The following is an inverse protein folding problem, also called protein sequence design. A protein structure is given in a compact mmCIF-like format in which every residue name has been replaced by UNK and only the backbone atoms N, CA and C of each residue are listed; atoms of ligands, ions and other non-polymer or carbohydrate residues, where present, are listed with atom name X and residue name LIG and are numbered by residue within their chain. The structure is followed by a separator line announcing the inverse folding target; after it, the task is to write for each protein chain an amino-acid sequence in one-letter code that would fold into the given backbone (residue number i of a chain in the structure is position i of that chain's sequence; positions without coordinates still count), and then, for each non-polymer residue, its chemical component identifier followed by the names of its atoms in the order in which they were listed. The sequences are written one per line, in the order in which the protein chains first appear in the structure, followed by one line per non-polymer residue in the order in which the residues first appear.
data_IF_629163246320
#
_entry.id   IF_629163246320
#
_cell.length_a   1.000
_cell.length_b   1.000
_cell.length_c   1.000
_cell.angle_alpha   90.00
_cell.angle_beta   90.00
_cell.angle_gamma   90.00
#
_symmetry.space_group_name_H-M   'P 1'
#
loop_
_entity.id
_entity.type
_entity.pdbx_description
1 polymer ?
#
# COMPACT_ATOMS: atom_id res chain seq x y z
N UNK A 1 -3.63 -6.36 18.49
CA UNK A 1 -3.16 -5.98 19.70
C UNK A 1 -1.91 -6.54 20.58
N UNK A 2 -1.39 -5.83 21.06
CA UNK A 2 0.04 -6.25 21.49
C UNK A 2 0.60 -7.60 22.22
N UNK A 3 0.96 -8.34 22.11
CA UNK A 3 1.24 -9.62 22.88
C UNK A 3 2.05 -9.51 23.77
N UNK A 4 1.98 -10.03 25.00
CA UNK A 4 2.81 -10.40 25.97
C UNK A 4 3.38 -12.15 25.92
N UNK A 5 4.71 -12.47 25.85
CA UNK A 5 5.31 -13.75 25.43
C UNK A 5 4.49 -14.45 24.22
N UNK A 6 4.18 -13.75 23.30
CA UNK A 6 3.51 -14.47 22.46
C UNK A 6 1.93 -14.72 22.23
N UNK A 7 0.96 -14.58 23.13
CA UNK A 7 -0.45 -14.28 23.29
C UNK A 7 -1.28 -13.31 23.61
N UNK A 8 -1.63 -12.70 22.88
CA UNK A 8 -2.66 -11.83 23.07
C UNK A 8 -3.30 -11.54 24.86
N UNK A 9 -3.34 -10.35 24.93
CA UNK A 9 -3.75 -10.41 26.50
C UNK A 9 -5.32 -10.29 26.20
N UNK A 10 -6.28 -11.13 27.03
CA UNK A 10 -8.10 -10.97 27.47
C UNK A 10 -8.21 -9.84 28.06
N UNK A 11 -8.72 -8.85 27.50
CA UNK A 11 -9.52 -7.66 28.50
C UNK A 11 -10.11 -8.42 29.54
N UNK A 12 -10.24 -7.38 30.65
CA UNK A 12 -11.44 -7.78 31.57
C UNK A 12 -12.30 -7.00 31.39
N UNK A 13 -13.71 -7.90 31.15
CA UNK A 13 -14.82 -7.37 30.70
C UNK A 13 -15.44 -6.19 31.71
N UNK A 14 -16.15 -5.59 31.24
CA UNK A 14 -16.94 -4.26 32.40
C UNK A 14 -17.83 -5.30 33.26
N UNK A 15 -17.73 -5.22 34.55
CA UNK A 15 -18.86 -5.38 35.15
C UNK A 15 -19.98 -5.15 34.95
N UNK A 16 -21.14 -5.48 34.76
CA UNK A 16 -22.10 -6.10 33.96
C UNK A 16 -23.31 -4.93 35.06
N UNK A 17 -22.81 -4.71 36.07
CA UNK A 17 -23.97 -4.17 37.12
C UNK A 17 -22.91 -2.89 38.03
N UNK A 18 -22.45 -1.81 36.87
CA UNK A 18 -22.14 -0.81 37.44
C UNK A 18 -24.01 0.09 37.83
N UNK A 19 -24.96 -0.33 38.23
CA UNK A 19 -25.69 0.37 39.00
C UNK A 19 -25.79 1.93 39.29
N UNK A 20 -25.63 3.49 38.21
CA UNK A 20 -25.36 4.45 37.79
C UNK A 20 -24.45 5.05 39.39
N UNK A 21 -23.83 4.45 40.16
CA UNK A 21 -22.51 4.82 40.73
C UNK A 21 -21.48 5.21 39.83
N UNK A 22 -20.39 6.08 39.74
CA UNK A 22 -19.63 6.44 39.05
C UNK A 22 -18.07 6.26 39.94
N UNK A 23 -17.97 5.02 40.94
CA UNK A 23 -17.13 4.84 41.62
C UNK A 23 -15.93 4.04 40.96
N UNK A 24 -15.17 3.68 39.96
CA UNK A 24 -14.56 2.57 39.32
C UNK A 24 -13.15 3.29 38.83
N UNK A 25 -11.97 2.78 38.60
CA UNK A 25 -10.78 3.26 38.52
C UNK A 25 -10.96 2.53 37.09
N UNK A 26 -10.36 3.10 35.53
CA UNK A 26 -10.55 3.06 34.35
C UNK A 26 -8.91 3.20 33.75
N UNK A 27 -8.57 2.09 32.85
CA UNK A 27 -7.13 2.26 32.14
C UNK A 27 -7.68 3.20 31.21
N UNK A 28 -6.78 4.28 30.58
CA UNK A 28 -7.11 5.20 30.02
C UNK A 28 -6.78 4.68 28.21
N UNK A 29 -6.02 3.93 28.33
CA UNK A 29 -5.81 3.45 26.85
C UNK A 29 -6.44 1.59 26.57
N UNK A 30 -7.05 1.58 27.00
CA UNK A 30 -7.73 -0.24 26.95
C UNK A 30 -8.90 0.10 27.54
N UNK A 31 -9.47 1.16 27.92
CA UNK A 31 -11.03 1.39 28.48
C UNK A 31 -11.53 -0.05 29.82
N UNK A 32 -10.92 -0.66 30.30
CA UNK A 32 -10.87 -1.96 31.29
C UNK A 32 -11.14 -0.52 32.64
N UNK A 33 -12.27 -1.35 32.83
CA UNK A 33 -12.79 -0.44 34.38
C UNK A 33 -12.99 -1.91 35.61
N UNK A 34 -12.33 -1.03 36.51
CA UNK A 34 -12.36 -1.60 37.90
C UNK A 34 -12.62 -1.33 39.20
N UNK A 35 -13.67 -2.46 39.98
CA UNK A 35 -14.01 -1.91 41.06
C UNK A 35 -13.12 -1.66 42.60
N UNK A 36 -12.06 -2.73 42.09
CA UNK A 36 -10.95 -2.75 43.26
C UNK A 36 -9.65 -1.83 42.68
N UNK A 37 -9.00 -1.19 43.80
CA UNK A 37 -7.71 -0.36 43.37
C UNK A 37 -6.50 -1.09 43.04
N UNK A 38 -6.77 -1.93 44.20
CA UNK A 38 -4.93 -3.37 43.83
C UNK A 38 -5.03 -3.69 42.45
N UNK A 39 -6.71 -4.45 42.01
CA UNK A 39 -6.35 -5.24 41.00
C UNK A 39 -5.91 -3.89 39.68
N UNK A 40 -6.63 -2.69 39.89
CA UNK A 40 -6.57 -1.56 38.67
C UNK A 40 -4.77 -1.12 38.80
N UNK A 41 -4.48 -1.19 40.10
CA UNK A 41 -2.92 -0.66 40.08
C UNK A 41 -2.19 -2.13 39.63
N UNK A 42 -2.45 -3.03 40.22
CA UNK A 42 -1.39 -4.32 39.07
C UNK A 42 -1.59 -4.11 37.86
N UNK A 43 -3.01 -3.85 37.03
CA UNK A 43 -2.96 -3.94 35.71
C UNK A 43 -2.26 -3.10 35.48
N UNK A 44 -2.36 -2.07 35.87
CA UNK A 44 -1.74 -0.83 35.18
C UNK A 44 -0.20 -0.53 35.41
N UNK A 45 0.47 -1.16 36.11
CA UNK A 45 1.82 -1.70 36.56
C UNK A 45 2.54 -2.52 35.35
N UNK A 46 1.68 -3.66 35.37
CA UNK A 46 1.59 -4.56 34.15
C UNK A 46 1.77 -4.02 32.28
N UNK A 47 0.99 -2.82 32.19
CA UNK A 47 0.74 -2.24 30.88
C UNK A 47 2.22 -1.53 30.99
N UNK A 48 2.50 -0.70 31.85
CA UNK A 48 3.80 -0.24 31.81
C UNK A 48 4.98 -0.76 31.91
N UNK A 49 5.64 -1.85 32.01
CA UNK A 49 6.24 -2.63 32.23
C UNK A 49 6.70 -3.07 30.65
N UNK A 50 8.35 -3.32 30.16
CA UNK A 50 8.93 -3.42 28.80
C UNK A 50 8.62 -4.55 28.70
N UNK A 51 7.89 -5.18 28.29
CA UNK A 51 7.39 -6.69 28.54
C UNK A 51 6.98 -7.25 27.46
N UNK A 52 6.24 -6.30 26.85
CA UNK A 52 5.26 -6.22 25.07
C UNK A 52 6.03 -6.00 23.79
N UNK A 53 5.39 -7.08 22.98
CA UNK A 53 5.21 -7.10 21.71
C UNK A 53 4.82 -6.66 20.93
N UNK A 54 4.91 -5.89 19.72
CA UNK A 54 4.47 -5.65 18.67
C UNK A 54 3.76 -6.75 17.61
N UNK A 55 2.46 -6.58 17.33
CA UNK A 55 1.93 -7.69 16.71
C UNK A 55 2.52 -7.84 14.97
N UNK A 56 2.31 -6.56 14.85
CA UNK A 56 2.89 -6.46 13.38
C UNK A 56 3.96 -5.87 13.09
N UNK A 57 5.25 -5.25 13.94
CA UNK A 57 6.59 -5.24 14.01
C UNK A 57 7.25 -6.18 14.35
N UNK A 58 6.91 -6.92 14.86
CA UNK A 58 8.07 -8.21 15.93
C UNK A 58 8.36 -7.08 16.90
N UNK A 59 8.35 -5.85 16.80
CA UNK A 59 9.90 -5.45 17.84
C UNK A 59 9.41 -5.76 19.31
N UNK A 60 10.04 -6.09 20.08
CA UNK A 60 10.05 -7.00 21.61
C UNK A 60 10.39 -5.51 22.63
N UNK A 61 10.09 -5.38 24.16
CA UNK A 61 10.35 -4.60 24.93
C UNK A 61 9.97 -3.41 25.30
N UNK A 62 8.77 -3.12 24.57
CA UNK A 62 7.88 -2.08 24.57
C UNK A 62 6.66 -2.16 25.42
N UNK A 63 6.31 -0.84 26.03
CA UNK A 63 5.40 -0.55 27.12
C UNK A 63 4.01 -1.03 26.07
N UNK A 64 2.68 -1.35 26.53
CA UNK A 64 1.26 -1.58 26.19
C UNK A 64 1.45 -0.62 25.33
N UNK A 65 1.20 0.48 25.93
CA UNK A 65 0.34 1.98 24.81
C UNK A 65 1.66 2.06 23.91
N UNK A 66 2.96 1.70 23.91
CA UNK A 66 4.04 1.98 22.95
C UNK A 66 3.68 1.31 21.73
N UNK A 67 3.67 -0.15 22.30
CA UNK A 67 2.62 -1.21 20.97
C UNK A 67 1.83 -1.20 20.29
N UNK A 68 0.90 -0.36 21.42
CA UNK A 68 -0.32 -0.42 20.52
C UNK A 68 -0.36 0.82 19.54
N UNK A 69 0.02 1.91 19.72
CA UNK A 69 0.63 3.31 19.25
C UNK A 69 1.69 2.99 17.80
N UNK A 70 2.70 2.30 17.88
CA UNK A 70 3.04 1.13 16.53
C UNK A 70 2.30 0.41 16.15
N UNK A 71 1.24 -0.84 16.51
CA UNK A 71 0.32 -1.04 15.57
C UNK A 71 -0.66 -0.36 15.32
N UNK A 72 -0.88 0.61 15.62
CA UNK A 72 -2.15 1.76 14.96
C UNK A 72 -1.08 1.65 14.10
N UNK A 73 -0.27 2.32 13.68
CA UNK A 73 0.91 3.55 12.71
C UNK A 73 0.63 2.46 11.56
N UNK A 74 1.06 1.33 12.52
CA UNK A 74 1.62 -0.19 11.21
C UNK A 74 0.19 -0.37 10.16
N UNK A 75 -0.91 -1.06 10.98
CA UNK A 75 -2.50 -1.02 10.63
C UNK A 75 -2.98 0.10 9.66
N UNK A 76 -2.03 0.85 9.88
CA UNK A 76 -2.81 2.32 8.95
C UNK A 76 -1.65 2.01 7.30
N UNK A 77 -0.55 1.63 7.55
CA UNK A 77 0.41 1.43 6.82
C UNK A 77 0.05 0.76 5.68
N UNK A 78 -0.35 -0.78 6.32
CA UNK A 78 -0.17 -1.95 5.99
C UNK A 78 -2.13 -2.51 5.17
N UNK A 79 -3.11 -1.73 5.96
CA UNK A 79 -4.51 -1.21 5.47
C UNK A 79 -4.76 -0.56 4.88
N UNK A 80 -3.88 0.59 4.45
CA UNK A 80 -3.97 1.51 4.23
C UNK A 80 -3.37 1.43 2.79
N UNK A 81 -2.03 0.73 2.63
CA UNK A 81 -1.41 0.45 1.65
C UNK A 81 -1.39 -1.18 0.95
N UNK A 82 -2.57 -1.38 0.79
CA UNK A 82 -2.87 -2.98 0.79
C UNK A 82 -2.62 -3.23 -1.11
N UNK A 83 -1.49 -4.13 -1.66
CA UNK A 83 -2.45 -3.96 -2.47
C UNK A 83 -3.46 -4.52 -3.07
N UNK A 84 -4.02 -3.99 -4.06
CA UNK A 84 -5.55 -4.64 -4.55
C UNK A 84 -5.58 -5.64 -4.59
N UNK A 85 -6.40 -6.56 -4.06
CA UNK A 85 -6.96 -8.44 -4.56
C UNK A 85 -6.58 -8.48 -5.49
N UNK A 86 -6.95 -7.73 -6.30
CA UNK A 86 -7.22 -8.02 -8.09
C UNK A 86 -5.57 -7.93 -8.45
N UNK A 87 -4.51 -7.38 -8.22
CA UNK A 87 -3.29 -7.15 -8.63
C UNK A 87 -2.32 -8.12 -7.75
N UNK A 88 -2.59 -8.50 -6.33
CA UNK A 88 -1.83 -9.91 -5.83
C UNK A 88 -2.59 -11.04 -6.39
N UNK A 89 -3.88 -11.01 -6.95
CA UNK A 89 -4.18 -11.90 -7.67
C UNK A 89 -3.22 -12.72 -8.91
N UNK A 90 -3.52 -11.27 -9.59
CA UNK A 90 -2.83 -11.14 -11.05
C UNK A 90 -1.53 -11.20 -11.03
N UNK A 91 -0.60 -11.14 -9.78
CA UNK A 91 0.69 -11.32 -9.64
C UNK A 91 1.11 -13.25 -9.33
N UNK A 92 -0.05 -13.10 -8.74
CA UNK A 92 0.49 -14.90 -7.93
C UNK A 92 -0.06 -15.79 -9.37
N UNK A 93 -0.98 -15.31 -10.00
CA UNK A 93 -1.03 -15.86 -11.31
C UNK A 93 -0.01 -16.54 -12.39
N UNK A 94 0.59 -15.01 -12.51
CA UNK A 94 1.84 -14.54 -13.11
C UNK A 94 2.87 -15.11 -13.04
N UNK A 95 3.54 -15.69 -11.16
CA UNK A 95 4.25 -15.96 -10.88
C UNK A 95 4.37 -17.95 -10.87
N UNK A 96 2.90 -18.46 -10.46
CA UNK A 96 2.72 -19.63 -10.78
C UNK A 96 3.08 -20.47 -12.44
N UNK A 97 2.49 -19.31 -13.14
CA UNK A 97 2.64 -19.65 -14.60
C UNK A 97 4.03 -19.74 -15.10
N UNK A 98 5.03 -18.63 -14.71
CA UNK A 98 6.29 -18.79 -14.94
C UNK A 98 7.09 -19.80 -14.63
N UNK A 99 7.52 -20.08 -15.55
CA UNK A 99 8.97 -20.98 -15.68
C UNK A 99 10.51 -20.46 -15.48
N UNK A 100 10.68 -18.97 -15.42
CA UNK A 100 11.70 -18.64 -14.91
C UNK A 100 12.32 -18.77 -13.95
N UNK A 101 13.11 -18.68 -13.55
CA UNK A 101 14.67 -18.68 -12.04
C UNK A 101 13.25 -17.23 -11.49
N UNK A 102 13.18 -17.42 -9.84
CA UNK A 102 12.54 -16.78 -9.32
C UNK A 102 13.14 -14.95 -9.37
N UNK A 103 14.49 -14.72 -9.63
CA UNK A 103 14.98 -13.64 -9.38
C UNK A 103 14.65 -12.76 -10.92
N UNK A 104 14.38 -13.22 -11.90
CA UNK A 104 13.96 -13.00 -13.15
C UNK A 104 12.07 -12.86 -13.54
N UNK A 105 11.49 -14.18 -12.63
CA UNK A 105 10.48 -13.73 -12.32
C UNK A 105 9.87 -12.39 -12.00
N UNK A 106 10.77 -11.70 -10.76
CA UNK A 106 10.16 -11.17 -9.66
C UNK A 106 10.79 -9.83 -10.84
N UNK A 107 11.47 -9.72 -12.06
CA UNK A 107 12.13 -8.72 -12.52
C UNK A 107 10.85 -8.33 -13.46
N UNK A 108 10.33 -9.40 -14.50
CA UNK A 108 9.36 -9.66 -15.14
C UNK A 108 8.06 -9.06 -14.45
N UNK A 109 8.03 -9.31 -13.26
CA UNK A 109 6.26 -9.17 -12.80
C UNK A 109 6.49 -7.97 -12.11
N UNK A 110 6.95 -7.22 -11.92
CA UNK A 110 7.74 -6.11 -11.88
C UNK A 110 7.21 -4.83 -13.04
N UNK A 111 8.48 -5.18 -14.35
CA UNK A 111 7.93 -4.43 -15.61
C UNK A 111 6.43 -4.84 -15.84
N UNK A 112 6.20 -6.07 -15.88
CA UNK A 112 4.56 -5.86 -16.31
C UNK A 112 3.63 -5.45 -15.95
N UNK A 113 3.35 -5.01 -14.28
CA UNK A 113 2.52 -4.65 -13.10
C UNK A 113 3.24 -3.53 -12.64
N UNK A 114 4.18 -2.90 -13.31
CA UNK A 114 4.10 -1.12 -12.73
C UNK A 114 3.70 -0.45 -13.18
N UNK A 115 2.95 -0.68 -14.52
CA UNK A 115 2.31 0.67 -14.85
C UNK A 115 0.55 -0.30 -15.10
N UNK A 116 0.38 -1.42 -14.84
CA UNK A 116 -0.78 -1.88 -14.90
C UNK A 116 -1.47 -1.81 -13.69
N UNK A 117 -2.51 -0.80 -13.26
CA UNK A 117 -3.48 -0.37 -12.34
C UNK A 117 -4.67 -0.85 -12.25
N UNK A 118 -6.02 -1.54 -10.92
CA UNK A 118 -6.75 -2.13 -11.22
C UNK A 118 -7.93 -1.64 -10.60
N UNK A 119 -9.27 -1.46 -11.10
CA UNK A 119 -10.04 -1.02 -10.68
C UNK A 119 -10.82 -0.65 -8.98
N UNK A 120 -10.88 0.18 -8.15
CA UNK A 120 -10.67 0.29 -6.82
C UNK A 120 -9.80 0.39 -6.03
N UNK A 121 -8.44 0.10 -6.68
CA UNK A 121 -7.04 0.48 -6.07
C UNK A 121 -7.00 1.64 -5.49
N UNK A 122 -6.37 1.93 -4.72
CA UNK A 122 -5.88 3.47 -4.08
C UNK A 122 -4.44 3.73 -4.80
N UNK A 123 -4.18 5.30 -5.05
CA UNK A 123 -2.93 5.27 -5.65
C UNK A 123 -2.86 7.08 -5.91
N UNK A 124 -1.44 7.51 -5.99
CA UNK A 124 -1.20 8.48 -5.91
C UNK A 124 -1.39 9.43 -7.45
N UNK A 125 -1.60 10.26 -7.78
CA UNK A 125 -1.94 10.93 -9.09
C UNK A 125 -0.69 11.98 -9.01
N UNK A 126 -0.03 12.21 -9.60
CA UNK A 126 0.84 13.56 -9.69
C UNK A 126 0.12 14.64 -10.91
N UNK A 127 -0.06 15.60 -10.36
CA UNK A 127 -1.15 16.72 -11.30
C UNK A 127 0.15 17.10 -11.59
N UNK A 128 0.37 17.60 -13.31
CA UNK A 128 0.87 18.53 -14.09
C UNK A 128 1.41 20.34 -13.69
N UNK A 129 0.21 20.50 -12.80
CA UNK A 129 0.16 21.72 -12.38
C UNK A 129 0.21 22.59 -11.14
N UNK A 130 0.83 21.24 -10.97
CA UNK A 130 1.03 21.90 -8.68
C UNK A 130 2.13 21.74 -8.51
N UNK A 131 3.57 21.72 -9.05
CA UNK A 131 4.56 21.88 -8.87
C UNK A 131 5.55 20.54 -7.94
N UNK A 132 4.44 19.30 -8.71
CA UNK A 132 4.85 18.09 -7.93
C UNK A 132 4.06 17.59 -6.93
N UNK A 133 3.25 17.89 -6.70
CA UNK A 133 2.34 17.90 -5.80
C UNK A 133 1.48 16.48 -5.83
N UNK A 134 1.26 15.36 -5.10
CA UNK A 134 0.85 13.94 -5.37
C UNK A 134 -0.65 14.08 -4.24
N UNK A 135 -1.77 13.49 -5.01
CA UNK A 135 -2.84 13.44 -4.50
C UNK A 135 -3.43 12.11 -4.75
N UNK A 136 -3.82 11.95 -3.06
CA UNK A 136 -4.49 10.51 -3.37
C UNK A 136 -5.83 10.67 -4.43
N UNK A 137 -6.13 9.42 -4.95
CA UNK A 137 -7.06 8.86 -5.51
C UNK A 137 -7.15 7.30 -5.94
N UNK A 138 -8.56 7.16 -6.38
CA UNK A 138 -8.97 5.47 -6.37
C UNK A 138 -9.29 5.38 -8.01
N UNK A 139 -8.89 4.52 -8.74
CA UNK A 139 -9.14 3.86 -9.80
C UNK A 139 -10.76 3.37 -10.12
N UNK A 140 -11.39 4.73 -10.70
CA UNK A 140 -12.45 4.09 -11.72
C UNK A 140 -12.92 3.01 -12.36
N UNK A 141 -11.91 3.39 -13.67
CA UNK A 141 -12.17 2.52 -15.02
C UNK A 141 -10.44 2.55 -15.63
N UNK A 142 -10.75 1.82 -16.47
CA UNK A 142 -9.05 1.52 -17.34
C UNK A 142 -9.43 1.77 -18.38
N UNK A 143 -9.13 2.25 -19.47
CA UNK A 143 -9.06 2.66 -20.80
C UNK A 143 -8.59 1.02 -21.46
N UNK A 144 -9.04 1.05 -22.70
CA UNK A 144 -8.53 -0.04 -24.05
C UNK A 144 -6.98 0.09 -23.86
N UNK A 145 -5.98 -1.20 -23.96
CA UNK A 145 -5.11 -1.01 -24.39
C UNK A 145 -4.24 -0.38 -25.78
N UNK A 146 -3.47 0.52 -25.68
CA UNK A 146 -3.32 1.47 -26.84
C UNK A 146 -2.74 0.40 -28.16
N UNK A 147 -3.33 0.73 -29.05
CA UNK A 147 -2.60 -0.41 -30.47
C UNK A 147 -1.52 0.31 -30.97
N UNK A 148 -0.28 -0.76 -31.17
CA UNK A 148 0.90 -0.50 -31.64
C UNK A 148 1.22 0.07 -32.71
N UNK A 149 0.32 0.59 -33.48
CA UNK A 149 -0.02 1.41 -34.73
C UNK A 149 0.50 2.97 -33.97
N UNK A 150 -0.65 3.17 -32.78
CA UNK A 150 -0.60 4.13 -32.09
C UNK A 150 0.27 4.73 -31.57
N UNK A 151 1.46 4.10 -30.60
CA UNK A 151 2.46 4.05 -30.03
C UNK A 151 3.31 4.99 -30.64
N UNK A 152 3.85 4.16 -32.44
CA UNK A 152 4.64 5.27 -33.05
C UNK A 152 4.15 6.61 -33.37
N UNK A 153 2.84 6.89 -33.30
CA UNK A 153 2.62 8.34 -32.95
C UNK A 153 2.68 9.39 -32.21
N UNK A 154 2.59 8.45 -30.91
CA UNK A 154 3.44 9.60 -29.78
C UNK A 154 4.54 9.94 -29.51
N UNK A 155 5.39 8.85 -30.17
CA UNK A 155 7.08 9.24 -30.00
C UNK A 155 7.45 10.16 -30.72
N UNK A 156 6.67 10.12 -32.16
CA UNK A 156 7.11 11.78 -33.23
C UNK A 156 6.51 12.78 -31.93
N UNK A 157 5.53 13.25 -31.35
CA UNK A 157 5.61 13.85 -30.91
C UNK A 157 6.01 15.06 -29.39
N UNK A 158 7.22 13.86 -28.98
CA UNK A 158 8.17 14.01 -27.92
C UNK A 158 9.33 14.64 -28.48
N UNK A 159 10.22 14.39 -29.69
CA UNK A 159 11.09 15.53 -30.01
C UNK A 159 11.11 16.68 -29.31
N UNK A 160 10.61 17.27 -28.24
CA UNK A 160 10.71 18.48 -28.23
C UNK A 160 11.56 18.98 -26.54
N UNK A 161 12.63 19.63 -26.69
CA UNK A 161 13.59 19.58 -25.66
C UNK A 161 12.87 19.98 -24.57
N UNK A 162 13.60 18.72 -23.64
CA UNK A 162 13.87 18.52 -22.22
C UNK A 162 14.07 17.56 -21.61
N UNK A 163 15.06 17.53 -20.78
CA UNK A 163 16.36 16.76 -20.13
C UNK A 163 15.94 15.34 -20.01
N UNK A 164 15.96 14.31 -20.72
CA UNK A 164 16.40 13.07 -20.73
C UNK A 164 16.77 12.55 -19.49
N UNK A 165 15.83 11.84 -18.68
CA UNK A 165 15.86 11.10 -17.38
C UNK A 165 16.66 10.08 -17.69
N UNK A 166 17.81 9.51 -17.93
CA UNK A 166 18.54 7.97 -18.56
C UNK A 166 17.70 6.45 -17.50
N UNK A 167 17.12 6.23 -16.84
CA UNK A 167 17.51 5.19 -15.98
C UNK A 167 16.18 4.20 -15.64
N UNK A 168 14.87 4.58 -16.91
CA UNK A 168 13.83 3.86 -16.88
C UNK A 168 14.05 2.78 -18.47
N UNK A 169 14.21 3.67 -19.34
CA UNK A 169 14.37 2.71 -20.74
C UNK A 169 15.76 2.33 -20.79
N UNK A 170 16.72 2.33 -19.88
CA UNK A 170 17.65 1.36 -20.14
C UNK A 170 17.74 0.28 -19.25
N UNK A 171 16.85 0.54 -18.09
CA UNK A 171 16.49 -0.53 -17.35
C UNK A 171 15.91 -1.50 -17.81
N UNK A 172 14.63 -1.56 -18.62
CA UNK A 172 14.09 -2.09 -19.35
C UNK A 172 14.90 -2.92 -20.32
N UNK A 173 15.56 -2.11 -20.96
CA UNK A 173 16.62 -3.06 -21.94
C UNK A 173 17.15 -3.87 -21.53
N UNK A 174 17.56 -3.61 -20.27
CA UNK A 174 18.87 -4.81 -19.50
C UNK A 174 17.77 -5.72 -18.89
N UNK A 175 16.55 -5.33 -18.73
CA UNK A 175 16.15 -6.60 -18.13
C UNK A 175 15.18 -7.46 -19.57
N UNK A 176 15.00 -6.90 -20.48
CA UNK A 176 15.01 -7.60 -22.00
C UNK A 176 15.99 -8.81 -22.37
N UNK A 177 16.90 -8.16 -22.35
CA UNK A 177 18.43 -8.82 -22.22
C UNK A 177 18.16 -9.98 -21.47
N UNK A 178 18.41 -10.09 -20.13
CA UNK A 178 18.00 -10.91 -19.14
C UNK A 178 17.19 -11.87 -19.15
N UNK A 179 15.91 -11.46 -19.98
CA UNK A 179 14.89 -12.22 -20.22
C UNK A 179 15.22 -12.95 -21.15
N UNK A 180 15.67 -13.01 -22.56
CA UNK A 180 16.01 -13.23 -23.39
C UNK A 180 14.84 -13.36 -24.28
N UNK A 181 14.68 -14.07 -25.90
CA UNK A 181 13.26 -14.32 -26.86
C UNK A 181 12.09 -14.29 -26.48
N UNK A 182 11.10 -13.21 -26.66
CA UNK A 182 9.98 -13.41 -25.76
C UNK A 182 10.03 -12.59 -24.44
N UNK A 183 10.84 -11.65 -24.26
CA UNK A 183 10.50 -10.87 -23.03
C UNK A 183 9.53 -9.49 -23.71
N UNK A 184 10.01 -9.22 -24.43
CA UNK A 184 8.59 -8.35 -25.50
C UNK A 184 7.26 -8.78 -25.17
N UNK A 185 7.13 -9.67 -25.02
CA UNK A 185 5.70 -10.25 -24.98
C UNK A 185 5.37 -9.92 -23.34
N UNK A 186 6.01 -10.65 -22.90
CA UNK A 186 6.32 -10.59 -21.40
C UNK A 186 5.85 -9.33 -21.02
N UNK A 187 6.90 -8.54 -21.52
CA UNK A 187 7.04 -7.24 -20.90
C UNK A 187 6.19 -6.19 -22.46
N UNK A 188 5.38 -6.53 -22.47
CA UNK A 188 4.49 -5.24 -22.84
C UNK A 188 3.89 -4.18 -22.40
N UNK A 189 5.02 -3.62 -21.65
CA UNK A 189 4.98 -1.92 -20.79
C UNK A 189 4.86 -1.16 -21.42
N UNK A 190 5.93 -1.04 -22.73
CA UNK A 190 5.21 -0.14 -23.62
C UNK A 190 3.72 0.80 -23.69
N UNK A 191 3.31 -0.48 -24.13
CA UNK A 191 1.63 -0.59 -24.33
C UNK A 191 1.41 -0.18 -23.20
N UNK A 192 1.35 -0.62 -21.51
CA UNK A 192 0.92 -0.48 -20.25
C UNK A 192 1.30 0.71 -20.06
N UNK A 193 2.06 2.18 -20.29
CA UNK A 193 2.87 3.04 -20.31
C UNK A 193 1.61 4.32 -20.52
N UNK A 194 1.60 4.15 -21.70
CA UNK A 194 0.64 4.84 -22.34
C UNK A 194 -0.94 4.68 -22.42
N UNK A 195 -1.62 3.54 -21.34
CA UNK A 195 -2.54 3.28 -21.05
C UNK A 195 -3.76 4.29 -20.28
N UNK A 196 -4.25 4.78 -20.76
CA UNK A 196 -5.16 5.97 -19.87
C UNK A 196 -6.01 5.69 -18.72
N UNK A 197 -6.07 5.88 -17.37
CA UNK A 197 -6.95 5.27 -16.69
C UNK A 197 -7.92 6.36 -15.99
N UNK A 198 -9.11 6.07 -15.47
CA UNK A 198 -10.01 7.25 -15.47
C UNK A 198 -10.10 6.81 -13.63
N UNK A 199 -9.24 8.10 -13.01
CA UNK A 199 -9.28 7.68 -11.56
C UNK A 199 -10.10 8.91 -10.80
N UNK A 200 -10.72 8.95 -9.76
CA UNK A 200 -11.24 10.08 -8.69
C UNK A 200 -10.53 10.52 -7.36
N UNK A 201 -10.99 11.95 -7.24
CA UNK A 201 -9.58 11.86 -6.19
C UNK A 201 -10.54 11.89 -4.95
N UNK A 202 -9.25 11.61 -3.67
CA UNK A 202 -10.00 11.60 -2.59
C UNK A 202 -9.79 13.24 -1.76
N UNK A 203 -10.68 13.44 -0.80
CA UNK A 203 -10.58 15.03 -0.20
C UNK A 203 -9.42 15.07 1.02
N UNK A 204 -9.19 16.09 1.59
CA UNK A 204 -8.77 16.25 2.60
C UNK A 204 -9.11 15.34 3.70
N UNK A 205 -10.43 14.58 3.76
CA UNK A 205 -11.04 14.47 4.95
C UNK A 205 -10.80 12.58 4.80
N UNK A 206 -10.15 12.38 3.44
CA UNK A 206 -9.79 11.02 2.59
C UNK A 206 -11.48 10.04 2.20
N UNK A 207 -12.56 11.29 1.89
CA UNK A 207 -13.81 11.50 1.31
C UNK A 207 -13.79 11.02 -0.40
N UNK A 208 -14.02 10.51 -1.25
CA UNK A 208 -13.89 10.13 -2.41
C UNK A 208 -14.66 11.66 -2.89
N UNK A 209 -14.23 12.77 -3.68
CA UNK A 209 -15.04 13.65 -4.12
C UNK A 209 -16.13 12.74 -5.50
N UNK A 210 -16.89 13.10 -5.30
CA UNK A 210 -18.21 12.45 -6.48
C UNK A 210 -18.30 14.18 -7.53
N UNK A 211 -17.47 13.59 -8.68
CA UNK A 211 -17.47 14.04 -9.87
C UNK A 211 -15.91 15.01 -10.25
N UNK A 212 -15.41 14.53 -9.84
CA UNK A 212 -13.91 14.76 -10.01
C UNK A 212 -12.82 13.73 -10.93
N UNK A 213 -13.96 13.05 -11.57
CA UNK A 213 -13.15 12.15 -12.47
C UNK A 213 -12.18 12.83 -13.25
N UNK A 214 -10.87 12.21 -13.24
CA UNK A 214 -9.64 12.84 -14.36
C UNK A 214 -9.26 11.60 -14.92
N UNK A 215 -8.92 11.89 -16.58
CA UNK A 215 -8.14 10.76 -17.09
C UNK A 215 -6.86 11.46 -17.53
N UNK A 216 -6.17 10.04 -16.44
CA UNK A 216 -4.76 10.31 -16.81
C UNK A 216 -4.45 8.89 -17.46
N UNK A 217 -3.24 9.57 -17.55
CA UNK A 217 -1.76 8.46 -18.56
C UNK A 217 -1.19 7.90 -17.32
N UNK A 218 -0.80 6.24 -17.45
CA UNK A 218 -0.50 5.40 -16.71
C UNK A 218 1.37 5.90 -16.07
N UNK A 219 1.92 7.02 -16.82
CA UNK A 219 2.87 7.68 -16.15
C UNK A 219 2.59 8.81 -14.83
N UNK A 220 1.68 9.40 -15.21
CA UNK A 220 1.56 10.40 -13.91
C UNK A 220 1.12 9.43 -12.74
N UNK A 221 0.66 8.34 -12.86
CA UNK A 221 0.22 7.81 -11.50
C UNK A 221 1.04 6.23 -10.72
N UNK A 222 0.89 6.17 -9.84
CA UNK A 222 1.78 6.06 -8.74
C UNK A 222 1.44 4.94 -7.46
N UNK A 223 1.93 4.16 -7.39
CA UNK A 223 1.28 3.23 -5.94
C UNK A 223 2.03 4.17 -4.99
N UNK A 224 1.14 4.52 -3.91
CA UNK A 224 1.72 5.53 -2.44
C UNK A 224 2.68 4.06 -1.79
N UNK A 225 3.94 5.10 -1.45
CA UNK A 225 5.06 5.19 -0.76
C UNK A 225 6.14 3.74 -0.67
N UNK A 226 6.69 3.60 -1.76
CA UNK A 226 7.74 2.70 -2.49
C UNK A 226 7.25 1.38 -2.12
N UNK A 227 5.76 0.90 -2.61
CA UNK A 227 5.54 -0.78 -1.89
C UNK A 227 6.00 -1.28 -3.33
N UNK A 228 5.50 -1.02 -3.95
CA UNK A 228 5.79 -1.61 -5.60
C UNK A 228 7.54 -1.25 -6.23
N UNK A 229 8.46 -1.20 -5.20
CA UNK A 229 9.93 -1.31 -6.01
C UNK A 229 10.78 -2.92 -6.03
N UNK A 230 11.28 -2.81 -6.87
CA UNK A 230 11.91 -4.28 -7.13
C UNK A 230 12.54 -4.86 -5.49
N UNK A 231 12.57 -3.79 -4.66
CA UNK A 231 13.37 -4.18 -3.36
C UNK A 231 12.39 -5.15 -2.28
N UNK A 232 11.07 -4.42 -2.68
CA UNK A 232 9.82 -4.76 -1.82
C UNK A 232 8.96 -5.88 -2.56
N UNK A 233 9.29 -6.25 -3.29
CA UNK A 233 8.73 -7.35 -4.51
C UNK A 233 10.13 -9.08 -4.48
#
# INVERSE_FOLDING_TARGET
MPLLNGQPIERVPSPANANGRTSGWEIRFTGEKFDDYEKYIERLTRYRKPIWTCKHTGRTCLTYEQALLEERAEAHLTTGIGFSDMLVCAMLTFLTQSTLPISQAIDALYYRFQNDFFIGEHIDVRYPDTEGAMYECSVVGAGPLPQKHELCAFDQSDRGTGDETPSTTTSVNAAIERLGEGAHEVIAYEQRKHRLYTVRLFDVDGSSIEGSDISVPATELSRSRNVFTKVAL
#
